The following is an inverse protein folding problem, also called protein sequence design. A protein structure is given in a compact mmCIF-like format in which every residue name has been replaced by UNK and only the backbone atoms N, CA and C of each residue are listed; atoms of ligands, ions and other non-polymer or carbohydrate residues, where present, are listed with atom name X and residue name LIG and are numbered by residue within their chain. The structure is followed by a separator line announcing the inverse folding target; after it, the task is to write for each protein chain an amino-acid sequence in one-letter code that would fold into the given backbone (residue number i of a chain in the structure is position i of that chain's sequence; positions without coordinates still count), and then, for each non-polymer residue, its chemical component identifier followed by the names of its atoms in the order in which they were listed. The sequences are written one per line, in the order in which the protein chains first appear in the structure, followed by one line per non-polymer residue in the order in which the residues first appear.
data_IF_430064214323
#
_entry.id   IF_430064214323
#
_cell.length_a   1.000
_cell.length_b   1.000
_cell.length_c   1.000
_cell.angle_alpha   90.00
_cell.angle_beta   90.00
_cell.angle_gamma   90.00
#
_symmetry.space_group_name_H-M   'P 1'
#
loop_
_entity.id
_entity.type
_entity.pdbx_description
1 polymer ?
#
# COMPACT_ATOMS: atom_id res chain seq x y z
N UNK A 1 -8.09 9.82 18.87
CA UNK A 1 -8.03 8.53 18.69
C UNK A 1 -6.08 8.91 17.97
N UNK A 2 -5.95 8.20 19.33
CA UNK A 2 -4.37 8.06 18.79
C UNK A 2 -3.91 7.00 17.57
N UNK A 3 -2.70 8.06 16.81
CA UNK A 3 -2.37 6.94 15.61
C UNK A 3 -1.73 5.93 16.13
N UNK A 4 -1.90 4.39 15.44
CA UNK A 4 -1.33 3.26 15.39
C UNK A 4 0.58 3.34 15.35
N UNK A 5 1.21 2.89 16.04
CA UNK A 5 2.29 2.79 15.58
C UNK A 5 3.24 1.91 14.50
N UNK A 6 2.36 1.15 14.28
CA UNK A 6 2.82 -0.13 12.87
C UNK A 6 1.28 -0.41 12.47
N UNK A 7 0.93 -0.20 11.04
CA UNK A 7 0.23 -0.96 10.30
C UNK A 7 0.66 -2.03 9.04
N UNK A 8 0.03 -2.63 8.68
CA UNK A 8 0.48 -3.41 7.55
C UNK A 8 -1.05 -4.10 6.93
N UNK A 9 -1.10 -5.25 6.06
CA UNK A 9 -2.38 -5.64 5.58
C UNK A 9 -2.65 -6.94 6.45
N UNK A 10 -3.73 -8.03 6.13
CA UNK A 10 -4.40 -9.06 6.36
C UNK A 10 -3.37 -9.88 5.90
N UNK A 11 -3.27 -10.77 6.42
CA UNK A 11 -2.52 -12.25 6.21
C UNK A 11 -2.64 -12.53 4.66
N UNK A 12 -3.55 -12.34 4.59
CA UNK A 12 -3.87 -12.67 2.89
C UNK A 12 -3.28 -12.10 1.86
N UNK A 13 -3.58 -10.45 2.18
CA UNK A 13 -2.94 -9.45 0.90
C UNK A 13 -1.16 -9.28 1.16
N UNK A 14 -1.01 -9.56 2.50
CA UNK A 14 0.45 -9.85 2.71
C UNK A 14 0.89 -11.28 2.24
N UNK A 15 0.42 -11.93 1.66
CA UNK A 15 1.00 -12.90 1.10
C UNK A 15 1.13 -12.41 -0.61
N UNK A 16 -0.15 -11.26 -1.31
CA UNK A 16 -0.13 -11.11 -2.16
C UNK A 16 0.72 -10.02 -2.38
N UNK A 17 1.39 -9.83 -1.12
CA UNK A 17 2.27 -8.70 -1.74
C UNK A 17 3.69 -9.04 -2.11
N UNK A 18 4.02 -10.27 -1.41
CA UNK A 18 5.54 -10.75 -1.71
C UNK A 18 5.42 -11.67 -2.94
N UNK A 19 3.98 -11.74 -2.89
CA UNK A 19 4.17 -12.67 -4.91
C UNK A 19 4.48 -11.47 -6.09
N UNK A 20 4.07 -10.09 -5.36
CA UNK A 20 4.00 -9.26 -6.79
C UNK A 20 5.43 -8.80 -6.51
N UNK A 21 6.04 -8.78 -5.59
CA UNK A 21 7.37 -8.75 -4.88
C UNK A 21 8.24 -9.09 -5.54
N UNK A 22 7.99 -10.13 -5.68
CA UNK A 22 9.00 -11.86 -6.63
C UNK A 22 8.53 -11.93 -8.03
N UNK A 23 7.65 -10.97 -8.86
CA UNK A 23 7.46 -10.63 -10.16
C UNK A 23 7.75 -9.27 -10.11
N UNK A 24 8.22 -8.20 -9.66
CA UNK A 24 9.06 -7.16 -9.73
C UNK A 24 10.11 -7.05 -9.61
N UNK A 25 10.71 -8.22 -8.86
CA UNK A 25 12.32 -8.20 -8.86
C UNK A 25 13.10 -9.71 -8.96
N UNK A 26 12.49 -10.12 -10.39
CA UNK A 26 12.86 -11.66 -10.23
C UNK A 26 14.18 -11.82 -10.07
N UNK A 27 14.71 -10.77 -10.94
CA UNK A 27 16.82 -10.96 -10.45
C UNK A 27 17.34 -10.15 -9.80
N UNK A 28 16.15 -10.17 -8.33
CA UNK A 28 16.99 -9.05 -7.27
C UNK A 28 18.10 -9.46 -6.46
N UNK A 29 18.96 -10.66 -6.82
CA UNK A 29 20.58 -10.57 -6.71
C UNK A 29 21.27 -9.93 -7.64
N UNK A 30 21.12 -9.40 -8.91
CA UNK A 30 21.63 -8.79 -9.78
C UNK A 30 21.51 -6.92 -9.34
N UNK A 31 23.15 -6.44 -9.68
CA UNK A 31 23.09 -5.20 -9.35
C UNK A 31 22.21 -4.28 -9.94
N UNK A 32 21.42 -3.77 -9.23
CA UNK A 32 20.36 -2.70 -9.98
C UNK A 32 19.31 -2.58 -8.88
N UNK A 33 17.91 -1.61 -9.03
CA UNK A 33 17.20 -1.22 -8.29
C UNK A 33 16.43 -2.51 -7.92
N UNK A 34 16.27 -2.10 -6.83
CA UNK A 34 15.03 -3.35 -6.21
C UNK A 34 13.94 -3.19 -5.30
N UNK A 35 12.96 -3.07 -5.76
CA UNK A 35 11.42 -2.81 -5.24
C UNK A 35 11.46 -3.63 -3.94
N UNK A 36 11.21 -2.56 -2.35
CA UNK A 36 11.10 -3.47 -1.28
C UNK A 36 9.54 -3.03 -0.88
N UNK A 37 9.23 -3.93 0.13
CA UNK A 37 7.94 -3.89 0.22
C UNK A 37 7.67 -2.03 0.67
N UNK A 38 8.46 -1.88 1.15
CA UNK A 38 8.13 -0.17 1.71
C UNK A 38 7.85 0.64 0.64
N UNK A 39 8.33 0.07 -0.25
CA UNK A 39 8.25 0.83 -1.80
C UNK A 39 7.19 0.84 -2.11
N UNK A 40 6.61 -0.45 -2.34
CA UNK A 40 5.00 -0.81 -2.97
C UNK A 40 4.10 -0.38 -1.95
N UNK A 41 4.44 -0.44 -0.95
CA UNK A 41 3.62 -0.31 0.31
C UNK A 41 2.94 1.38 0.20
N UNK A 42 3.88 1.88 -0.46
CA UNK A 42 3.68 3.70 -0.25
C UNK A 42 3.35 3.92 -1.72
N UNK A 43 4.00 3.08 -2.73
CA UNK A 43 3.07 3.31 -4.22
C UNK A 43 1.66 3.21 -3.76
N UNK A 44 1.25 1.86 -3.20
CA UNK A 44 -0.11 1.62 -3.23
C UNK A 44 -0.65 2.65 -2.59
N UNK A 45 -0.65 2.81 -1.58
CA UNK A 45 -1.16 4.06 -0.43
C UNK A 45 -0.93 5.50 -1.65
N UNK A 46 -0.24 5.90 -2.10
CA UNK A 46 -0.02 7.18 -3.03
C UNK A 46 -1.19 7.31 -4.16
N UNK A 47 -1.34 5.95 -4.77
CA UNK A 47 -1.98 5.38 -6.09
C UNK A 47 -3.52 5.82 -5.56
N UNK A 48 -4.08 5.31 -4.03
CA UNK A 48 -5.21 5.19 -3.33
C UNK A 48 -5.80 6.85 -3.04
N UNK A 49 -4.79 7.36 -2.78
CA UNK A 49 -5.29 8.87 -2.70
C UNK A 49 -5.46 9.13 -4.05
N UNK A 50 -4.36 9.05 -4.44
CA UNK A 50 -4.67 10.20 -5.77
C UNK A 50 -6.57 9.67 -6.56
N UNK A 51 -6.62 8.42 -6.46
CA UNK A 51 -7.56 7.92 -7.45
C UNK A 51 -9.02 8.65 -6.41
N UNK A 52 -8.80 8.83 -4.98
CA UNK A 52 -10.06 9.71 -4.38
C UNK A 52 -11.08 8.33 -3.97
N UNK A 53 -11.04 7.37 -4.39
CA UNK A 53 -11.75 6.45 -3.96
C UNK A 53 -11.58 6.03 -2.70
N UNK A 54 -12.34 6.01 -1.78
CA UNK A 54 -13.16 5.29 -0.35
C UNK A 54 -12.80 4.16 -0.46
N UNK A 55 -12.08 3.46 0.56
CA UNK A 55 -11.65 2.03 0.56
C UNK A 55 -12.20 1.26 1.32
N UNK A 56 -12.60 0.26 1.22
CA UNK A 56 -13.84 -0.78 2.02
C UNK A 56 -13.19 -0.94 3.27
N UNK A 57 -13.73 -1.32 4.58
CA UNK A 57 -12.88 -1.75 5.92
C UNK A 57 -12.27 -2.71 5.19
N UNK A 58 -10.90 -3.02 6.08
CA UNK A 58 -10.57 -4.56 6.51
C UNK A 58 -11.28 -5.45 6.88
N UNK A 59 -11.25 -6.69 6.09
CA UNK A 59 -12.27 -8.02 5.85
C UNK A 59 -11.46 -8.84 6.92
N UNK A 60 -10.53 -8.17 7.78
CA UNK A 60 -9.67 -9.26 8.52
C UNK A 60 -8.90 -8.63 9.21
N UNK A 61 -8.50 -9.13 10.04
CA UNK A 61 -7.15 -8.62 11.37
C UNK A 61 -6.11 -8.08 10.64
N UNK A 62 -5.39 -7.04 10.40
CA UNK A 62 -4.59 -6.87 9.37
C UNK A 62 -2.84 -7.38 11.03
N UNK A 63 -1.96 -7.67 9.61
CA UNK A 63 -0.67 -8.10 10.45
C UNK A 63 0.15 -7.07 10.78
N UNK A 64 0.21 -5.94 12.07
CA UNK A 64 0.95 -4.77 11.86
C UNK A 64 2.73 -5.07 11.96
N UNK A 65 2.94 -4.98 10.23
CA UNK A 65 4.44 -5.41 10.04
C UNK A 65 5.03 -4.24 9.48
N UNK A 66 4.93 -2.82 9.69
CA UNK A 66 5.74 -2.14 9.04
C UNK A 66 5.35 -0.67 10.26
N UNK A 67 6.41 -0.60 10.62
CA UNK A 67 6.74 0.46 11.33
C UNK A 67 5.86 2.19 11.26
N UNK A 68 4.98 3.08 11.43
CA UNK A 68 4.92 3.97 10.60
C UNK A 68 5.79 5.06 10.41
N UNK A 69 7.01 4.76 11.44
CA UNK A 69 8.21 6.09 12.01
C UNK A 69 9.15 5.49 10.49
N UNK A 70 9.03 4.29 10.01
CA UNK A 70 10.12 3.94 9.47
C UNK A 70 9.14 4.23 7.82
N UNK A 71 8.09 3.59 7.59
CA UNK A 71 7.37 3.59 6.17
C UNK A 71 7.22 5.32 6.06
N UNK A 72 6.72 6.17 6.98
CA UNK A 72 5.98 7.48 6.77
C UNK A 72 7.45 8.15 7.29
N UNK A 73 8.77 8.43 6.91
CA UNK A 73 9.36 8.79 7.84
C UNK A 73 9.44 10.69 8.04
N UNK A 74 9.33 10.75 6.66
CA UNK A 74 8.81 12.62 6.89
C UNK A 74 7.52 12.70 6.95
N UNK A 75 6.34 11.64 7.04
CA UNK A 75 5.33 12.46 7.58
C UNK A 75 4.21 12.63 6.12
N UNK A 76 4.91 12.41 4.75
CA UNK A 76 4.56 12.69 3.85
C UNK A 76 2.79 11.89 3.43
N UNK A 77 2.90 10.58 3.42
CA UNK A 77 1.81 9.85 3.48
C UNK A 77 0.71 10.88 4.16
N UNK A 78 0.95 10.89 5.66
CA UNK A 78 -0.16 11.67 6.31
C UNK A 78 -0.55 12.53 6.15
N UNK A 79 0.80 13.70 5.29
CA UNK A 79 0.21 15.30 5.18
C UNK A 79 -0.42 15.39 4.14
N UNK A 80 -0.16 14.17 2.57
CA UNK A 80 -0.75 14.07 1.52
C UNK A 80 -2.58 13.69 1.71
N UNK A 81 -2.41 12.82 3.01
CA UNK A 81 -3.77 12.53 2.87
C UNK A 81 -5.02 13.25 3.86
N UNK A 82 -4.00 14.18 4.92
CA UNK A 82 -5.26 15.05 5.43
C UNK A 82 -5.18 16.27 4.49
N UNK A 83 -4.41 16.72 3.19
CA UNK A 83 -4.76 17.40 2.46
C UNK A 83 -6.13 17.11 1.19
N UNK A 84 -6.25 15.90 1.92
CA UNK A 84 -7.28 15.71 0.28
C UNK A 84 -8.38 15.27 1.16
N UNK A 85 -9.41 15.49 0.03
CA UNK A 85 -10.80 15.32 0.30
C UNK A 85 -11.45 14.48 0.79
N UNK A 86 -10.40 13.11 0.86
CA UNK A 86 -11.23 11.82 1.77
C UNK A 86 -11.48 12.08 2.82
N UNK A 87 -12.34 11.50 3.44
CA UNK A 87 -13.43 11.42 4.57
C UNK A 87 -13.03 10.18 5.22
N UNK A 88 -12.30 10.19 6.58
CA UNK A 88 -11.62 9.51 7.45
C UNK A 88 -12.44 8.98 8.05
N UNK A 89 -13.83 9.45 8.21
CA UNK A 89 -15.39 8.57 9.13
C UNK A 89 -14.55 7.55 10.28
N UNK A 90 -13.93 9.48 10.93
CA UNK A 90 -13.65 8.49 12.52
C UNK A 90 -12.33 7.88 12.54
N UNK A 91 -11.57 6.71 11.23
CA UNK A 91 -10.46 5.97 11.43
C UNK A 91 -9.29 7.06 12.11
N UNK A 92 -8.12 6.73 12.30
CA UNK A 92 -6.88 7.41 11.99
C UNK A 92 -6.40 7.72 11.31
N UNK A 93 -5.76 8.70 10.84
CA UNK A 93 -4.69 8.51 9.55
C UNK A 93 -4.71 7.50 8.78
N UNK A 94 -3.21 6.75 9.89
CA UNK A 94 -2.81 5.81 9.52
C UNK A 94 -3.65 4.43 9.51
N UNK A 95 -4.61 4.49 10.07
CA UNK A 95 -5.61 3.56 10.19
C UNK A 95 -6.60 3.10 8.53
N UNK A 96 -6.44 4.76 8.23
CA UNK A 96 -7.09 4.82 6.64
C UNK A 96 -5.96 4.44 5.92
N UNK A 97 -4.93 5.04 5.87
CA UNK A 97 -3.66 4.68 4.96
C UNK A 97 -3.63 3.15 4.75
N UNK A 98 -4.22 2.35 5.81
CA UNK A 98 -3.57 0.69 5.96
C UNK A 98 -4.61 0.44 4.91
N UNK A 99 -6.09 0.75 4.94
CA UNK A 99 -7.31 0.30 3.84
C UNK A 99 -6.96 0.67 3.11
N UNK A 100 -6.24 1.86 2.64
CA UNK A 100 -5.76 2.15 1.18
C UNK A 100 -5.06 1.24 0.48
N UNK A 101 -3.55 1.07 1.60
CA UNK A 101 -3.12 0.07 0.96
C UNK A 101 -3.30 -1.41 0.65
N UNK A 102 -4.23 -2.01 1.43
CA UNK A 102 -4.86 -2.97 1.90
C UNK A 102 -5.49 -3.40 0.34
N UNK A 103 -6.36 -2.17 -0.23
CA UNK A 103 -7.18 -2.28 -1.59
C UNK A 103 -6.73 -2.11 -2.14
N UNK A 104 -5.64 -1.18 -2.87
CA UNK A 104 -4.73 -1.17 -3.86
C UNK A 104 -3.66 -2.34 -4.30
N UNK A 105 -3.07 -3.07 -3.28
CA UNK A 105 -2.59 -4.22 -3.47
C UNK A 105 -3.24 -5.35 -3.60
N UNK A 106 -4.44 -5.41 -3.39
CA UNK A 106 -5.52 -6.27 -4.00
C UNK A 106 -5.56 -6.15 -5.38
N UNK A 107 -6.12 -5.06 -5.80
CA UNK A 107 -6.20 -4.57 -7.12
C UNK A 107 -5.12 -4.91 -7.84
N UNK A 108 -3.88 -4.91 -7.44
CA UNK A 108 -2.36 -4.92 -8.05
C UNK A 108 -2.48 -6.49 -8.46
N UNK A 109 -2.67 -6.95 -7.70
CA UNK A 109 -2.18 -8.50 -7.52
C UNK A 109 -3.64 -9.17 -8.31
N UNK A 110 -5.03 -8.73 -8.43
CA UNK A 110 -6.15 -9.13 -8.97
C UNK A 110 -5.77 -8.92 -10.65
N UNK A 111 -5.16 -8.21 -10.89
CA UNK A 111 -4.90 -7.52 -12.33
C UNK A 111 -3.95 -8.29 -13.09
N UNK A 112 -2.64 -8.46 -11.89
CA UNK A 112 -1.39 -9.71 -12.41
C UNK A 112 -1.78 -10.75 -12.74
N UNK A 113 -2.99 -11.35 -11.38
CA UNK A 113 -3.55 -12.80 -11.86
C UNK A 113 -4.82 -12.75 -13.68
N UNK A 114 -5.23 -11.82 -13.68
CA UNK A 114 -6.21 -11.46 -14.70
C UNK A 114 -5.84 -11.29 -16.17
N UNK A 115 -4.43 -10.41 -16.05
CA UNK A 115 -3.72 -10.34 -17.51
C UNK A 115 -2.33 -10.89 -17.46
N UNK A 116 -2.07 -11.16 -16.72
CA UNK A 116 -0.32 -12.30 -16.06
C UNK A 116 0.46 -10.61 -16.34
N UNK A 117 0.30 -9.72 -16.05
CA UNK A 117 1.05 -8.48 -15.67
C UNK A 117 0.52 -7.58 -14.62
N UNK A 118 1.92 -6.91 -13.85
CA UNK A 118 1.21 -5.82 -13.41
C UNK A 118 0.97 -4.32 -13.80
N UNK A 119 -0.20 -3.90 -13.38
CA UNK A 119 -0.45 -2.72 -13.86
C UNK A 119 0.58 -1.38 -14.26
N UNK A 120 1.93 -1.80 -14.42
CA UNK A 120 3.12 -1.19 -14.53
C UNK A 120 2.43 0.64 -14.66
N UNK A 121 1.47 0.69 -15.56
CA UNK A 121 0.99 2.14 -16.03
C UNK A 121 0.56 3.00 -15.29
N UNK A 122 -0.29 2.45 -13.90
CA UNK A 122 -1.01 2.83 -12.87
C UNK A 122 -0.14 2.98 -11.88
N UNK A 123 0.94 1.95 -12.12
CA UNK A 123 2.17 2.07 -10.74
C UNK A 123 2.83 3.12 -10.84
N UNK A 124 3.29 3.54 -11.87
CA UNK A 124 4.82 4.62 -12.42
C UNK A 124 4.38 5.75 -13.20
N UNK A 125 3.35 5.69 -13.91
CA UNK A 125 2.66 7.25 -14.38
C UNK A 125 2.08 7.85 -13.47
N UNK A 126 3.14 8.64 -12.49
CA UNK A 126 2.37 9.83 -11.69
C UNK A 126 2.33 11.37 -12.08
#
# INVERSE_FOLDING_TARGET
MSEPDRIGLTAETSAKLDELLNELNPKKDEKGISLIKFDLYRLAVAIGIKKGIEPPPLNDRSVPSFRVSELDKDGVLYTVLINSEMNFSGDSVYGYIERIAENEIKFFYEENQRTGQIPYSEIFST
#
